data_IF_013362884187
#
_entry.id   IF_013362884187
#
_cell.length_a   1.000
_cell.length_b   1.000
_cell.length_c   1.000
_cell.angle_alpha   90.00
_cell.angle_beta   90.00
_cell.angle_gamma   90.00
#
_symmetry.space_group_name_H-M   'P 1'
#
loop_
_entity.id
_entity.type
_entity.pdbx_description
1 polymer ?
#
# COMPACT_ATOMS: atom_id res chain seq x y z
N UNK A 1 34.50 30.55 -10.47
CA UNK A 1 34.42 28.50 -10.47
C UNK A 1 32.83 28.84 -9.85
N UNK A 2 31.66 28.81 -11.18
CA UNK A 2 30.40 28.33 -10.31
C UNK A 2 30.29 27.27 -10.57
N UNK A 3 29.93 26.96 -9.14
CA UNK A 3 29.69 25.57 -8.89
C UNK A 3 28.12 25.25 -9.66
N UNK A 4 28.35 24.34 -10.64
CA UNK A 4 27.68 24.28 -12.20
C UNK A 4 26.36 24.05 -11.13
N UNK A 5 24.91 24.38 -11.66
CA UNK A 5 23.64 24.89 -11.56
C UNK A 5 23.24 22.96 -11.44
N UNK A 6 24.18 22.11 -12.76
CA UNK A 6 23.73 20.75 -12.94
C UNK A 6 23.69 20.01 -12.10
N UNK A 7 25.25 19.76 -11.70
CA UNK A 7 25.52 18.88 -10.16
C UNK A 7 24.30 18.66 -9.13
N UNK A 8 23.53 20.06 -8.77
CA UNK A 8 22.23 20.34 -7.90
C UNK A 8 20.97 19.38 -8.16
N UNK A 9 20.84 19.20 -9.60
CA UNK A 9 19.81 19.27 -10.25
C UNK A 9 20.09 17.70 -10.20
N UNK A 10 21.32 16.69 -10.47
CA UNK A 10 21.66 15.37 -10.30
C UNK A 10 21.21 14.76 -8.93
N UNK A 11 22.17 15.74 -8.20
CA UNK A 11 21.66 15.26 -6.67
C UNK A 11 20.22 15.47 -6.34
N UNK A 12 19.48 16.07 -6.74
CA UNK A 12 18.08 16.03 -6.05
C UNK A 12 17.64 15.03 -6.73
N UNK A 13 17.25 14.55 -8.01
CA UNK A 13 17.39 13.54 -8.85
C UNK A 13 17.69 11.66 -8.29
N UNK A 14 19.41 11.75 -7.41
CA UNK A 14 19.53 10.63 -6.80
C UNK A 14 18.67 10.82 -5.47
N UNK A 15 18.32 11.85 -5.08
CA UNK A 15 17.40 11.60 -3.51
C UNK A 15 16.01 11.25 -3.96
N UNK A 16 15.39 12.14 -4.90
CA UNK A 16 14.00 11.56 -5.58
C UNK A 16 14.01 9.78 -5.67
N UNK A 17 14.86 9.39 -6.41
CA UNK A 17 15.04 7.74 -7.05
C UNK A 17 15.11 7.39 -5.73
N UNK A 18 16.38 7.55 -4.81
CA UNK A 18 16.73 6.86 -3.87
C UNK A 18 15.47 6.60 -3.05
N UNK A 19 14.49 8.03 -2.71
CA UNK A 19 13.27 7.54 -1.58
C UNK A 19 12.58 7.21 -2.45
N UNK A 20 12.19 7.36 -3.48
CA UNK A 20 11.15 6.16 -3.97
C UNK A 20 11.30 4.89 -3.68
N UNK A 21 12.96 4.65 -3.33
CA UNK A 21 13.26 2.66 -3.16
C UNK A 21 12.63 2.52 -1.92
N UNK A 22 12.42 4.00 -0.63
CA UNK A 22 12.03 3.92 0.82
C UNK A 22 10.73 3.50 1.25
N UNK A 23 9.71 4.29 -0.48
CA UNK A 23 8.25 4.26 -0.14
C UNK A 23 7.82 3.20 -1.59
N UNK A 24 6.79 2.78 -0.65
CA UNK A 24 6.18 2.02 -1.89
C UNK A 24 5.06 3.11 -2.79
N UNK A 25 5.55 2.01 -4.09
CA UNK A 25 4.54 3.82 -5.03
C UNK A 25 2.94 3.02 -4.78
N UNK A 26 2.12 4.03 -5.67
CA UNK A 26 0.55 3.94 -4.94
C UNK A 26 -0.06 4.39 -3.33
N UNK A 27 -1.15 4.08 -3.74
CA UNK A 27 -2.30 4.52 -2.53
C UNK A 27 -2.24 3.29 -1.40
N UNK A 28 -1.45 3.75 -0.07
CA UNK A 28 -1.25 3.39 0.89
C UNK A 28 -2.71 2.22 1.92
N UNK A 29 -3.59 3.44 1.79
CA UNK A 29 -4.84 2.63 2.43
C UNK A 29 -6.28 3.31 2.10
N UNK A 30 -7.34 2.53 2.44
CA UNK A 30 -8.35 2.64 1.88
C UNK A 30 -9.69 2.85 2.58
N UNK A 31 -9.83 3.82 3.77
CA UNK A 31 -10.52 4.02 4.58
C UNK A 31 -12.08 3.80 4.18
N UNK A 32 -12.56 4.13 2.67
CA UNK A 32 -13.86 4.31 2.31
C UNK A 32 -14.01 2.60 2.50
N UNK A 33 -13.47 1.72 2.14
CA UNK A 33 -13.74 0.32 2.32
C UNK A 33 -13.99 -0.70 3.03
N UNK A 34 -14.10 0.23 4.30
CA UNK A 34 -14.91 0.08 5.64
C UNK A 34 -16.71 -0.22 5.63
N UNK A 35 -16.78 -1.42 5.99
CA UNK A 35 -18.25 -1.76 5.93
C UNK A 35 -18.80 -2.71 4.28
N UNK A 36 -17.63 -2.77 3.61
CA UNK A 36 -17.70 -3.04 2.51
C UNK A 36 -17.63 -4.60 2.12
N UNK A 37 -17.95 -5.24 1.37
CA UNK A 37 -17.59 -6.65 1.20
C UNK A 37 -16.07 -7.08 0.47
N UNK A 38 -15.36 -7.67 0.94
CA UNK A 38 -13.80 -7.87 0.74
C UNK A 38 -13.93 -8.38 -0.49
N UNK A 39 -14.63 -9.21 -1.74
CA UNK A 39 -14.62 -9.26 -2.75
C UNK A 39 -14.82 -7.85 -3.60
N UNK A 40 -15.64 -7.10 -3.56
CA UNK A 40 -15.62 -5.74 -3.72
C UNK A 40 -14.47 -4.45 -3.47
N UNK A 41 -13.86 -4.72 -2.01
CA UNK A 41 -12.66 -3.99 -1.43
C UNK A 41 -11.55 -4.66 -2.49
N UNK A 42 -11.34 -6.32 -2.46
CA UNK A 42 -10.26 -6.46 -3.61
C UNK A 42 -9.99 -5.48 -4.94
N UNK A 43 -11.13 -5.99 -5.72
CA UNK A 43 -11.14 -5.18 -7.23
C UNK A 43 -10.71 -3.58 -6.85
N UNK A 44 -11.36 -3.17 -6.03
CA UNK A 44 -11.13 -1.98 -5.74
C UNK A 44 -9.39 -1.01 -5.36
N UNK A 45 -9.12 -2.04 -4.76
CA UNK A 45 -7.29 -1.95 -4.75
C UNK A 45 -7.04 -2.70 -5.10
N UNK A 46 -6.54 -3.68 -6.47
CA UNK A 46 -6.13 -3.69 -7.18
C UNK A 46 -6.44 -3.18 -8.56
N UNK A 47 -7.75 -2.14 -8.43
CA UNK A 47 -7.55 -1.13 -9.54
C UNK A 47 -6.91 0.31 -9.36
N UNK A 48 -6.89 0.80 -8.14
CA UNK A 48 -6.03 2.08 -7.59
C UNK A 48 -4.85 1.67 -7.41
N UNK A 49 -4.74 0.66 -7.00
CA UNK A 49 -3.24 0.07 -6.81
C UNK A 49 -2.44 -1.39 -7.40
N UNK A 50 -1.75 -0.58 -8.75
CA UNK A 50 -1.18 -1.95 -9.15
C UNK A 50 -0.31 -3.01 -9.09
N UNK A 51 0.44 -2.25 -7.38
CA UNK A 51 1.13 -2.90 -6.94
C UNK A 51 1.05 -3.83 -5.73
N UNK A 52 -0.57 -3.64 -5.81
CA UNK A 52 -1.17 -4.49 -4.38
C UNK A 52 -1.41 -5.49 -5.16
N UNK A 53 -0.68 -6.91 -5.02
CA UNK A 53 -0.77 -7.92 -5.84
C UNK A 53 -0.90 -8.67 -4.98
N UNK A 54 -0.60 -8.76 -3.43
CA UNK A 54 -0.71 -9.81 -2.14
C UNK A 54 -1.92 -9.16 -1.89
N UNK A 55 -3.51 -9.29 -1.93
CA UNK A 55 -4.08 -9.13 -1.38
C UNK A 55 -5.17 -10.46 -0.22
N UNK A 56 -5.38 -10.24 0.92
CA UNK A 56 -5.32 -11.25 2.06
C UNK A 56 -6.82 -11.18 2.79
N UNK A 57 -7.21 -12.15 3.07
CA UNK A 57 -8.62 -11.63 3.78
C UNK A 57 -8.55 -12.61 4.94
N UNK A 58 -8.23 -11.98 5.88
CA UNK A 58 -7.87 -12.42 7.45
C UNK A 58 -9.35 -11.98 8.40
N UNK A 59 -9.90 -12.97 8.39
CA UNK A 59 -11.30 -13.39 9.73
C UNK A 59 -10.70 -13.44 11.31
N UNK A 60 -11.41 -13.13 12.12
CA UNK A 60 -11.37 -13.55 13.53
C UNK A 60 -10.50 -14.10 13.81
N UNK A 61 -9.77 -14.08 14.50
CA UNK A 61 -8.81 -15.31 15.15
C UNK A 61 -7.26 -15.58 14.44
N UNK A 62 -7.74 -15.25 12.98
CA UNK A 62 -6.58 -15.19 12.22
C UNK A 62 -5.03 -14.30 12.80
N UNK A 63 -4.01 -15.01 12.66
CA UNK A 63 -2.21 -14.29 13.05
C UNK A 63 -2.16 -13.31 11.93
N UNK A 64 -2.28 -11.94 11.64
CA UNK A 64 -1.68 -11.09 10.71
C UNK A 64 0.09 -11.49 10.99
N UNK A 65 0.65 -11.13 10.11
CA UNK A 65 1.90 -11.32 10.05
C UNK A 65 2.74 -9.96 10.28
N UNK A 66 3.69 -9.06 10.80
CA UNK A 66 3.97 -8.21 11.80
C UNK A 66 4.87 -7.76 10.85
N UNK A 67 5.58 -8.18 9.69
CA UNK A 67 6.65 -7.55 8.77
C UNK A 67 5.79 -6.66 7.82
N UNK A 68 6.52 -5.91 6.86
CA UNK A 68 5.79 -5.11 6.16
C UNK A 68 6.31 -5.44 4.77
N UNK A 69 5.48 -5.35 3.85
CA UNK A 69 5.37 -5.89 2.14
C UNK A 69 4.87 -5.17 1.67
N UNK A 70 5.36 -4.73 0.50
CA UNK A 70 4.84 -3.63 -0.60
C UNK A 70 4.20 -4.70 -0.94
N UNK A 71 2.83 -3.92 -1.76
CA UNK A 71 2.24 -4.73 -2.47
C UNK A 71 1.29 -5.60 -1.43
N UNK A 72 1.48 -5.78 0.06
CA UNK A 72 0.68 -6.78 0.61
C UNK A 72 -0.39 -5.95 1.01
N UNK A 73 -1.76 -6.62 1.22
CA UNK A 73 -2.86 -5.61 1.86
C UNK A 73 -3.90 -6.51 2.48
N UNK A 74 -4.03 -6.13 3.55
CA UNK A 74 -4.61 -7.31 4.78
C UNK A 74 -6.24 -6.32 4.59
N UNK A 75 -6.74 -7.39 3.88
CA UNK A 75 -8.18 -7.50 4.33
C UNK A 75 -8.88 -7.91 5.78
N UNK A 76 -8.97 -6.97 6.77
CA UNK A 76 -9.55 -7.86 8.06
C UNK A 76 -11.15 -7.74 8.67
N UNK A 77 -12.27 -8.62 8.28
CA UNK A 77 -13.37 -8.93 7.96
C UNK A 77 -13.87 -9.39 9.68
N UNK A 78 -15.24 -9.14 9.35
CA UNK A 78 -16.09 -10.42 10.47
C UNK A 78 -16.32 -11.52 9.51
N UNK A 79 -17.11 -12.27 10.04
CA UNK A 79 -17.58 -13.80 9.64
C UNK A 79 -18.85 -13.40 8.48
N UNK A 80 -19.35 -12.55 8.09
CA UNK A 80 -19.78 -12.31 6.75
C UNK A 80 -18.91 -11.44 5.78
N UNK A 81 -17.62 -11.45 5.85
CA UNK A 81 -16.58 -11.27 5.02
C UNK A 81 -17.11 -9.31 4.80
N UNK A 82 -17.44 -9.04 5.62
CA UNK A 82 -17.49 -7.39 5.47
C UNK A 82 -16.27 -6.82 6.13
N UNK A 83 -14.95 -6.17 5.76
CA UNK A 83 -14.55 -5.37 6.49
C UNK A 83 -14.53 -4.67 7.16
N UNK A 84 -14.14 -4.53 8.33
CA UNK A 84 -14.12 -3.98 9.57
C UNK A 84 -13.02 -2.68 10.23
N UNK A 85 -11.74 -2.83 9.79
CA UNK A 85 -10.85 -2.36 9.27
C UNK A 85 -10.36 -1.50 8.68
N UNK A 86 -9.46 -0.08 8.30
CA UNK A 86 -9.18 0.54 6.76
C UNK A 86 -8.13 -0.46 6.59
N UNK A 87 -8.61 -1.20 4.96
CA UNK A 87 -7.42 -2.05 4.58
C UNK A 87 -6.28 -0.41 4.38
N UNK A 88 -5.00 -1.45 4.83
CA UNK A 88 -3.59 -0.55 4.84
C UNK A 88 -2.27 -1.44 3.99
N UNK A 89 -1.76 -1.36 3.11
CA UNK A 89 -0.30 -1.66 2.74
C UNK A 89 0.46 -1.53 3.53
N UNK A 90 0.91 -3.56 3.89
CA UNK A 90 2.00 -3.90 4.56
C UNK A 90 1.89 -5.17 4.76
#
# INVERSE_FOLDING_TARGET
>A
MARDLSDGIEVLQILENEIQDVLCPGKQSWPELVGKPAEYAKIIIEKENPVAHDIRVLFPGMIRPSNYVCGRVFLVVDWEAIVKITPIMG
#
